data_IF_417987904814
#
_entry.id   IF_417987904814
#
_cell.length_a   1.000
_cell.length_b   1.000
_cell.length_c   1.000
_cell.angle_alpha   90.00
_cell.angle_beta   90.00
_cell.angle_gamma   90.00
#
_symmetry.space_group_name_H-M   'P 1'
#
loop_
_entity.id
_entity.type
_entity.pdbx_description
1 polymer ?
#
# COMPACT_ATOMS: atom_id res chain seq x y z
N UNK A 1 42.76 -56.04 0.97
CA UNK A 1 42.91 -55.04 1.62
C UNK A 1 42.79 -53.57 1.24
N UNK A 2 43.51 -53.18 -0.04
CA UNK A 2 43.66 -52.16 -0.30
C UNK A 2 42.33 -51.47 -1.04
N UNK A 3 41.62 -52.23 -1.68
CA UNK A 3 40.13 -51.77 -2.32
C UNK A 3 39.08 -51.28 -1.00
N UNK A 4 39.55 -51.98 0.08
CA UNK A 4 38.20 -52.12 1.41
C UNK A 4 38.61 -50.27 1.82
N UNK A 5 39.48 -50.01 1.69
CA UNK A 5 39.97 -48.80 2.83
C UNK A 5 39.08 -47.52 1.61
N UNK A 6 39.56 -47.71 -0.05
CA UNK A 6 39.04 -46.70 -0.72
C UNK A 6 36.95 -46.69 -0.79
N UNK A 7 37.12 -47.94 -0.33
CA UNK A 7 34.97 -47.99 -0.48
C UNK A 7 34.81 -47.65 0.36
N UNK A 8 35.05 -47.42 1.70
CA UNK A 8 34.99 -46.82 3.16
C UNK A 8 35.62 -45.06 3.21
N UNK A 9 35.99 -44.54 2.54
CA UNK A 9 36.67 -43.23 2.18
C UNK A 9 35.45 -42.59 1.15
N UNK A 10 35.06 -43.17 0.38
CA UNK A 10 34.24 -42.66 -0.90
C UNK A 10 32.65 -42.41 0.15
N UNK A 11 32.40 -43.43 0.71
CA UNK A 11 31.19 -43.31 1.84
C UNK A 11 30.97 -42.31 2.53
N UNK A 12 32.52 -41.65 3.31
CA UNK A 12 32.38 -40.76 3.96
C UNK A 12 32.39 -39.17 3.35
N UNK A 13 32.67 -39.11 2.18
CA UNK A 13 32.50 -38.01 1.38
C UNK A 13 31.25 -37.92 0.90
N UNK A 14 30.05 -38.83 0.57
CA UNK A 14 28.77 -38.52 0.41
C UNK A 14 27.99 -38.12 2.18
N UNK A 15 28.76 -38.20 2.83
CA UNK A 15 27.55 -37.47 4.00
C UNK A 15 27.99 -36.17 4.79
N UNK A 16 29.04 -35.29 3.81
CA UNK A 16 28.81 -33.90 4.18
C UNK A 16 28.26 -33.35 3.32
N UNK A 17 27.41 -33.68 2.26
CA UNK A 17 26.58 -32.82 1.61
C UNK A 17 25.34 -33.04 2.11
N UNK A 18 24.81 -33.37 3.32
CA UNK A 18 23.50 -33.42 4.01
C UNK A 18 23.52 -32.29 4.92
N UNK A 19 24.00 -31.65 5.03
CA UNK A 19 24.14 -30.51 5.98
C UNK A 19 24.01 -28.89 5.34
N UNK A 20 23.21 -28.61 5.17
CA UNK A 20 22.54 -27.25 4.87
C UNK A 20 21.17 -27.07 3.94
N UNK A 21 20.15 -28.47 4.38
CA UNK A 21 18.87 -27.42 3.81
C UNK A 21 18.06 -27.64 5.05
N UNK A 22 18.95 -26.53 6.09
CA UNK A 22 18.09 -25.86 7.06
C UNK A 22 17.14 -25.29 6.52
N UNK A 23 16.07 -26.11 7.32
CA UNK A 23 14.70 -25.17 7.80
C UNK A 23 14.68 -24.07 8.20
N UNK A 24 14.74 -22.89 7.65
CA UNK A 24 15.27 -22.17 7.28
C UNK A 24 13.37 -21.34 7.39
N UNK A 25 12.34 -21.85 8.36
CA UNK A 25 11.84 -21.68 8.53
C UNK A 25 11.30 -20.79 8.60
N UNK A 26 11.20 -19.78 7.56
CA UNK A 26 10.50 -18.00 7.46
C UNK A 26 9.80 -17.60 8.59
N UNK A 27 10.48 -17.31 9.65
CA UNK A 27 9.12 -16.78 10.70
C UNK A 27 8.19 -15.69 10.15
N UNK A 28 6.97 -15.85 10.08
CA UNK A 28 5.87 -14.87 9.74
C UNK A 28 6.67 -13.72 9.36
N UNK A 29 6.96 -13.23 10.54
CA UNK A 29 7.69 -11.78 10.59
C UNK A 29 8.72 -11.31 9.85
N UNK A 30 9.61 -12.40 8.92
CA UNK A 30 10.76 -12.17 8.08
C UNK A 30 9.88 -11.70 6.69
N UNK A 31 8.78 -12.20 6.49
CA UNK A 31 7.70 -12.43 5.17
C UNK A 31 7.11 -11.18 4.96
N UNK A 32 7.00 -10.33 6.04
CA UNK A 32 6.25 -8.80 6.28
C UNK A 32 7.61 -8.15 5.82
N UNK A 33 8.71 -8.29 6.69
CA UNK A 33 9.53 -7.74 6.25
C UNK A 33 10.30 -7.44 4.79
N UNK A 34 10.49 -8.72 4.37
CA UNK A 34 10.15 -8.78 2.93
C UNK A 34 9.54 -7.91 1.94
N UNK A 35 8.06 -8.21 2.73
CA UNK A 35 6.57 -7.06 1.68
C UNK A 35 6.92 -5.69 1.77
N UNK A 36 8.17 -5.07 3.12
CA UNK A 36 7.56 -3.86 3.23
C UNK A 36 8.89 -3.07 2.78
N UNK A 37 9.90 -3.55 2.60
CA UNK A 37 11.22 -2.84 2.32
C UNK A 37 11.20 -1.89 1.39
N UNK A 38 10.46 -1.64 1.04
CA UNK A 38 10.48 -0.22 0.75
C UNK A 38 9.89 0.84 1.32
N UNK A 39 10.58 0.89 2.43
CA UNK A 39 10.26 2.24 3.36
C UNK A 39 11.42 3.46 2.67
N UNK A 40 10.05 4.24 1.98
CA UNK A 40 10.57 5.48 1.28
C UNK A 40 10.40 6.88 2.84
N UNK A 41 11.82 6.93 3.15
CA UNK A 41 12.06 8.05 3.72
C UNK A 41 11.54 9.47 3.24
N UNK A 42 10.15 9.55 3.91
CA UNK A 42 9.51 11.39 3.52
C UNK A 42 10.28 12.54 3.98
N UNK A 43 11.22 12.86 3.20
CA UNK A 43 11.16 14.04 3.13
C UNK A 43 10.23 15.31 3.43
N UNK A 44 9.42 15.37 4.80
CA UNK A 44 8.82 16.11 4.70
C UNK A 44 9.64 17.45 3.98
N UNK A 45 9.00 17.88 2.63
CA UNK A 45 9.50 19.16 2.45
C UNK A 45 8.27 19.81 3.37
N UNK A 46 8.28 20.32 4.56
CA UNK A 46 8.56 21.78 5.45
C UNK A 46 8.41 22.56 4.43
N UNK A 47 6.63 23.08 3.69
CA UNK A 47 6.43 24.21 2.77
C UNK A 47 6.50 25.41 4.35
N UNK A 48 7.42 26.12 4.11
CA UNK A 48 7.28 27.48 5.22
C UNK A 48 6.59 28.37 4.73
N UNK A 49 5.16 27.77 5.04
CA UNK A 49 3.86 28.62 4.55
C UNK A 49 3.33 29.40 6.20
N UNK A 50 3.36 29.90 6.91
CA UNK A 50 2.58 30.58 7.84
C UNK A 50 1.20 30.13 7.98
N UNK A 51 0.88 30.08 6.80
CA UNK A 51 -0.81 29.39 6.63
C UNK A 51 -1.45 28.13 7.22
N UNK A 52 -2.12 28.32 8.13
CA UNK A 52 -2.79 27.17 8.64
C UNK A 52 -3.46 26.06 7.79
N UNK A 53 -2.80 25.15 6.85
CA UNK A 53 -3.92 24.44 6.14
C UNK A 53 -4.82 24.05 6.86
N UNK A 54 -5.81 23.61 5.89
CA UNK A 54 -7.25 23.52 5.99
C UNK A 54 -7.61 22.01 5.99
N UNK A 55 -7.82 20.97 6.94
CA UNK A 55 -7.75 19.50 6.43
C UNK A 55 -6.15 18.39 6.03
N UNK A 56 -6.50 17.37 5.61
CA UNK A 56 -5.32 16.80 5.47
C UNK A 56 -5.06 15.87 4.22
N UNK A 57 -4.11 15.59 4.01
CA UNK A 57 -3.98 14.41 2.48
C UNK A 57 -4.43 13.41 2.79
N UNK A 58 -4.72 12.99 4.06
CA UNK A 58 -5.28 11.62 3.89
C UNK A 58 -6.77 11.81 3.85
N UNK A 59 -7.25 10.09 3.35
CA UNK A 59 -8.99 10.32 2.91
C UNK A 59 -9.60 9.95 4.32
N UNK A 60 -9.20 9.64 5.55
CA UNK A 60 -9.02 9.42 6.64
C UNK A 60 -8.03 9.91 7.34
N UNK A 61 -8.24 10.64 9.09
CA UNK A 61 -6.70 11.42 9.20
C UNK A 61 -6.23 10.01 10.05
N UNK A 62 -6.99 9.11 10.75
CA UNK A 62 -6.57 7.83 11.60
C UNK A 62 -5.94 6.91 10.88
N UNK A 63 -5.36 6.13 11.73
CA UNK A 63 -5.01 4.89 11.04
C UNK A 63 -6.10 3.89 11.60
N UNK A 64 -6.54 3.09 11.08
CA UNK A 64 -7.66 2.47 11.46
C UNK A 64 -7.35 0.77 10.68
N UNK A 65 -7.95 -0.54 11.35
CA UNK A 65 -7.42 -1.92 11.67
C UNK A 65 -7.72 -2.30 10.24
N UNK A 66 -6.97 -3.34 9.98
CA UNK A 66 -6.98 -3.88 8.38
C UNK A 66 -6.25 -4.16 8.22
N UNK A 67 -6.51 -5.41 6.65
CA UNK A 67 -5.88 -6.38 6.66
C UNK A 67 -5.01 -6.10 4.97
N UNK A 68 -3.87 -7.08 4.93
CA UNK A 68 -3.66 -6.93 3.60
C UNK A 68 -3.66 -8.08 3.10
N UNK A 69 -3.88 -8.57 1.59
CA UNK A 69 -3.66 -9.49 0.99
C UNK A 69 -2.44 -9.34 -0.04
N UNK A 70 -1.26 -10.25 0.08
CA UNK A 70 -0.16 -10.14 -0.33
C UNK A 70 -0.12 -11.27 -1.76
N UNK A 71 -0.14 -11.87 -2.71
CA UNK A 71 0.13 -12.54 -3.75
C UNK A 71 -0.99 -13.77 -3.33
N UNK A 72 -2.31 -13.67 -3.28
CA UNK A 72 -3.59 -14.26 -3.07
C UNK A 72 -3.53 -14.97 -1.62
N UNK A 73 -2.60 -14.76 -0.64
CA UNK A 73 -2.45 -15.12 0.94
C UNK A 73 -2.56 -13.86 1.60
N UNK A 74 -3.69 -13.94 2.98
CA UNK A 74 -3.48 -12.63 3.74
C UNK A 74 -3.07 -12.94 4.83
N UNK A 75 -2.18 -11.87 5.27
CA UNK A 75 -1.46 -11.33 6.42
C UNK A 75 -2.15 -11.25 7.75
N UNK A 76 -2.25 -12.16 8.45
CA UNK A 76 -3.15 -11.89 9.01
C UNK A 76 -2.12 -11.43 10.85
N UNK A 77 -2.10 -10.01 10.50
CA UNK A 77 -1.36 -9.44 11.62
C UNK A 77 -2.33 -8.20 11.79
N UNK A 78 -2.30 -7.46 13.32
CA UNK A 78 -2.46 -6.41 13.51
C UNK A 78 -1.55 -5.52 12.98
N UNK A 79 -2.27 -5.22 12.13
CA UNK A 79 -2.04 -3.61 11.43
C UNK A 79 -2.40 -3.08 11.40
N UNK A 80 -2.46 -1.28 11.13
CA UNK A 80 -3.20 -0.07 11.20
C UNK A 80 -2.85 0.03 9.90
N UNK A 81 -3.84 0.66 8.74
CA UNK A 81 -3.62 1.19 7.43
C UNK A 81 -4.44 2.60 7.19
N UNK A 82 -3.86 3.69 6.69
CA UNK A 82 -4.45 4.67 6.40
C UNK A 82 -3.70 5.13 5.07
N UNK A 83 -4.91 5.22 3.93
CA UNK A 83 -4.97 5.72 3.01
C UNK A 83 -4.68 7.52 2.70
N UNK A 84 -3.91 7.58 2.09
CA UNK A 84 -2.70 8.96 1.77
C UNK A 84 -3.86 8.94 0.12
N UNK A 85 -4.50 9.98 -0.08
CA UNK A 85 -5.32 10.02 -1.06
C UNK A 85 -4.59 11.31 -1.44
N UNK A 86 -3.93 11.73 -1.19
CA UNK A 86 -2.88 12.92 -1.99
C UNK A 86 -2.05 12.20 -2.82
N UNK A 87 -1.27 11.26 -2.57
CA UNK A 87 0.08 10.66 -2.79
C UNK A 87 -0.22 9.39 -3.99
N UNK A 88 -1.64 8.69 -3.43
CA UNK A 88 -2.22 7.60 -3.65
C UNK A 88 -1.50 6.70 -3.11
N UNK A 89 -1.31 6.63 -1.58
CA UNK A 89 -0.61 5.47 -0.83
C UNK A 89 -1.25 4.89 0.34
N UNK A 90 -0.60 3.76 0.34
CA UNK A 90 -1.71 3.52 1.96
C UNK A 90 -0.11 3.19 3.03
N UNK A 91 -0.39 3.89 3.90
CA UNK A 91 0.76 3.70 4.81
C UNK A 91 -0.08 2.85 6.33
N UNK A 92 0.86 2.04 6.29
CA UNK A 92 1.05 1.22 7.89
C UNK A 92 1.45 1.46 8.94
N UNK A 93 1.34 0.92 10.20
CA UNK A 93 1.97 1.29 11.66
C UNK A 93 1.66 -0.31 12.21
N UNK A 94 2.09 -0.47 12.89
CA UNK A 94 1.81 -1.43 14.09
C UNK A 94 0.84 -1.11 15.18
N UNK A 95 0.98 0.50 15.50
CA UNK A 95 0.63 1.01 16.54
C UNK A 95 -0.91 2.05 16.22
N UNK A 96 -1.59 1.72 16.58
CA UNK A 96 -3.20 1.92 16.57
C UNK A 96 -3.33 3.72 16.66
N UNK A 97 -2.41 4.48 17.87
CA UNK A 97 -2.30 5.45 18.20
C UNK A 97 -1.25 6.40 17.40
N UNK A 98 -0.30 5.87 16.11
CA UNK A 98 0.28 6.62 15.68
C UNK A 98 -0.17 7.54 14.83
N UNK A 99 0.76 8.91 14.78
CA UNK A 99 0.28 10.05 14.54
C UNK A 99 1.06 10.05 12.75
N UNK A 100 1.76 9.45 12.87
CA UNK A 100 2.52 9.20 11.19
C UNK A 100 2.97 7.71 11.21
N UNK A 101 3.07 7.67 9.73
CA UNK A 101 4.09 6.73 9.54
C UNK A 101 4.99 6.90 8.60
N UNK A 102 6.17 6.52 8.11
CA UNK A 102 7.19 6.34 7.22
C UNK A 102 6.68 4.96 6.33
N UNK A 103 6.41 4.13 6.46
CA UNK A 103 6.41 2.80 5.90
C UNK A 103 4.92 2.96 4.95
N UNK A 104 5.05 2.63 3.77
CA UNK A 104 3.88 2.72 2.77
C UNK A 104 3.94 0.85 2.28
N UNK A 105 2.88 0.70 2.27
CA UNK A 105 2.55 -0.37 1.20
C UNK A 105 2.87 -0.46 0.13
N UNK A 106 3.16 -1.38 -0.72
CA UNK A 106 3.82 -1.75 -2.05
C UNK A 106 3.11 -1.59 -3.27
N UNK A 107 3.35 -0.85 -4.20
CA UNK A 107 2.40 -0.43 -5.16
C UNK A 107 2.35 -1.14 -5.97
N UNK A 108 2.01 -2.74 -5.64
CA UNK A 108 1.50 -3.84 -6.87
C UNK A 108 0.11 -4.43 -7.14
N UNK A 109 -0.48 -4.82 -8.28
CA UNK A 109 -1.56 -5.16 -8.65
C UNK A 109 -1.94 -6.46 -8.08
N UNK A 110 -1.10 -7.32 -7.55
CA UNK A 110 -0.92 -8.67 -6.34
C UNK A 110 -1.33 -8.02 -4.85
N UNK A 111 -1.14 -7.09 -4.92
CA UNK A 111 -1.27 -7.09 -3.26
C UNK A 111 -2.35 -5.72 -2.95
N UNK A 112 -3.37 -6.34 -2.45
CA UNK A 112 -4.48 -5.04 -1.89
C UNK A 112 -4.16 -5.22 -0.17
N UNK A 113 -5.52 -4.10 0.25
CA UNK A 113 -5.68 -4.33 1.72
C UNK A 113 -7.14 -3.99 1.91
N UNK A 114 -7.62 -4.27 3.03
CA UNK A 114 -8.99 -3.82 3.36
C UNK A 114 -8.53 -2.89 4.90
N UNK A 115 -9.48 -1.64 4.65
CA UNK A 115 -9.12 -0.59 5.51
C UNK A 115 -10.54 -0.65 6.07
N UNK A 116 -11.15 -1.50 7.27
CA UNK A 116 -12.53 -1.26 8.07
C UNK A 116 -13.07 -1.78 6.49
N UNK A 117 -14.37 -1.16 6.22
CA UNK A 117 -15.32 -2.09 5.31
C UNK A 117 -14.27 -2.06 3.65
N UNK A 118 -13.77 -0.86 3.91
CA UNK A 118 -13.32 -0.76 2.08
C UNK A 118 -12.40 -1.55 1.50
N UNK A 119 -12.03 -2.07 0.72
CA UNK A 119 -11.01 -2.66 -0.01
C UNK A 119 -10.68 -2.34 -1.38
N UNK A 120 -9.24 -1.75 -0.91
CA UNK A 120 -8.50 -1.00 -1.86
C UNK A 120 -7.65 -2.62 -2.59
N UNK A 121 -8.00 -2.00 -4.13
CA UNK A 121 -6.75 -2.74 -5.20
C UNK A 121 -5.92 -1.76 -6.26
N UNK A 122 -4.60 -2.43 -5.85
CA UNK A 122 -3.80 -1.43 -7.34
C UNK A 122 -4.13 -2.08 -8.22
N UNK A 123 -4.35 -1.01 -9.12
CA UNK A 123 -5.05 -1.04 -10.74
C UNK A 123 -4.43 -0.36 -11.70
N UNK A 124 -4.36 -1.18 -12.92
CA UNK A 124 -4.27 -0.02 -14.07
C UNK A 124 -5.78 0.25 -14.31
N UNK A 125 -5.91 1.38 -14.50
CA UNK A 125 -7.32 2.44 -15.02
C UNK A 125 -7.34 2.81 -16.51
N UNK A 126 -8.19 3.24 -17.03
CA UNK A 126 -8.76 4.37 -17.94
C UNK A 126 -9.10 5.29 -17.48
N UNK A 127 -8.71 6.87 -17.85
CA UNK A 127 -8.98 7.99 -17.17
C UNK A 127 -10.20 8.43 -17.73
N UNK A 128 -10.87 9.58 -17.29
CA UNK A 128 -11.59 10.52 -18.41
C UNK A 128 -11.07 11.06 -19.59
N UNK A 129 -10.15 11.22 -19.58
CA UNK A 129 -8.95 11.47 -20.74
C UNK A 129 -8.63 10.52 -22.12
N UNK A 130 -9.17 9.29 -21.65
CA UNK A 130 -8.72 7.71 -22.33
C UNK A 130 -7.26 7.32 -21.73
N UNK A 131 -6.76 8.07 -21.17
CA UNK A 131 -5.07 8.01 -20.33
C UNK A 131 -5.44 6.84 -19.83
N UNK A 132 -4.15 5.89 -19.63
CA UNK A 132 -3.67 4.48 -18.89
C UNK A 132 -2.98 5.31 -17.33
N UNK A 133 -3.73 4.70 -16.16
CA UNK A 133 -3.59 5.16 -15.09
C UNK A 133 -3.00 4.06 -14.01
N UNK A 134 -2.18 3.92 -13.26
CA UNK A 134 -2.40 3.42 -12.46
C UNK A 134 -2.64 3.71 -10.85
N UNK A 135 -2.93 3.10 -10.11
CA UNK A 135 -3.30 3.33 -8.20
C UNK A 135 -4.79 2.61 -7.92
N UNK A 136 -4.68 3.45 -6.56
CA UNK A 136 -5.59 2.33 -5.60
C UNK A 136 -7.24 3.38 -6.18
N UNK A 137 -8.20 1.57 -6.22
CA UNK A 137 -9.22 1.99 -6.88
C UNK A 137 -10.25 0.99 -5.13
N UNK A 138 -11.16 1.53 -4.47
CA UNK A 138 -11.89 1.18 -4.01
C UNK A 138 -12.73 -0.06 -4.07
N UNK A 139 -13.38 -0.84 -3.81
CA UNK A 139 -14.21 -1.88 -4.60
C UNK A 139 -15.48 -1.18 -3.58
N UNK A 140 -16.49 -0.66 -4.27
CA UNK A 140 -17.81 -0.67 -3.44
C UNK A 140 -18.88 -1.55 -3.99
N UNK A 141 -18.97 -2.49 -5.26
CA UNK A 141 -19.39 -3.15 -5.69
C UNK A 141 -18.98 -4.60 -6.81
N UNK A 142 -18.84 -5.71 -6.42
CA UNK A 142 -18.02 -6.63 -6.91
C UNK A 142 -19.75 -7.88 -7.59
N UNK A 143 -19.72 -7.47 -8.96
CA UNK A 143 -20.78 -8.90 -9.51
C UNK A 143 -20.16 -9.64 -10.69
N UNK A 144 -21.39 -10.85 -10.45
CA UNK A 144 -20.59 -11.36 -11.66
C UNK A 144 -20.20 -10.27 -12.96
N UNK A 145 -21.09 -9.60 -13.50
CA UNK A 145 -20.68 -8.92 -14.94
C UNK A 145 -20.07 -7.58 -14.62
N UNK A 146 -20.26 -7.02 -13.48
CA UNK A 146 -19.73 -5.59 -13.45
C UNK A 146 -18.96 -5.12 -12.00
N UNK A 147 -17.64 -4.79 -11.94
CA UNK A 147 -17.44 -4.29 -10.88
C UNK A 147 -17.51 -2.67 -10.80
N UNK A 148 -17.77 -2.21 -9.69
CA UNK A 148 -17.77 -1.08 -9.57
C UNK A 148 -16.88 -0.36 -8.65
N UNK A 149 -16.28 0.46 -8.70
CA UNK A 149 -15.38 1.04 -7.84
C UNK A 149 -15.02 2.93 -8.58
N UNK A 150 -14.62 3.35 -6.97
CA UNK A 150 -14.02 4.70 -6.56
C UNK A 150 -12.52 4.73 -6.40
N UNK A 151 -12.34 6.12 -7.13
CA UNK A 151 -11.26 6.29 -6.98
C UNK A 151 -10.80 7.77 -6.07
N UNK A 152 -10.60 7.89 -5.18
CA UNK A 152 -10.67 8.94 -3.87
C UNK A 152 -9.27 9.36 -3.80
N UNK A 153 -9.79 10.56 -3.92
CA UNK A 153 -8.66 11.93 -4.23
C UNK A 153 -8.41 13.02 -3.51
N UNK A 154 -7.48 14.18 -2.83
CA UNK A 154 -7.32 14.53 -2.03
C UNK A 154 -6.59 15.76 -3.42
N UNK A 155 -6.60 17.23 -3.10
CA UNK A 155 -6.19 18.02 -4.25
C UNK A 155 -6.18 19.14 -3.29
N UNK A 156 -4.65 19.15 -3.32
CA UNK A 156 -4.07 20.42 -2.33
C UNK A 156 -4.68 21.83 -3.32
N UNK A 157 -5.21 22.61 -2.47
CA UNK A 157 -5.61 24.05 -3.07
C UNK A 157 -4.80 24.82 -2.41
N UNK A 158 -3.97 25.97 -2.97
CA UNK A 158 -3.29 27.16 -2.37
C UNK A 158 -4.30 27.71 -1.52
N UNK A 159 -4.15 28.37 -0.69
CA UNK A 159 -4.66 29.64 -0.17
C UNK A 159 -4.38 30.71 -1.11
N UNK A 160 -5.23 31.81 -0.97
CA UNK A 160 -5.78 33.32 -1.42
C UNK A 160 -5.76 34.14 -0.99
N UNK A 161 -5.08 35.13 -0.84
CA UNK A 161 -5.55 36.67 0.21
C UNK A 161 -6.53 37.47 -0.98
N UNK A 162 -7.27 38.11 -0.08
CA UNK A 162 -8.72 39.05 -1.12
C UNK A 162 -7.58 40.14 -1.15
N UNK A 163 -7.32 40.34 -2.80
CA UNK A 163 -7.27 41.51 -3.70
C UNK A 163 -7.73 42.81 -3.20
N UNK A 164 -9.40 42.94 -3.61
CA UNK A 164 -10.63 43.62 -3.38
C UNK A 164 -11.69 43.51 -2.31
N UNK A 165 -12.12 44.64 -1.48
CA UNK A 165 -12.98 44.43 -0.51
C UNK A 165 -14.06 43.74 -0.80
N UNK A 166 -14.14 42.89 -1.95
CA UNK A 166 -15.33 42.26 -2.47
C UNK A 166 -14.75 40.67 -2.56
N UNK A 167 -13.61 40.47 -2.62
CA UNK A 167 -12.64 39.23 -2.57
C UNK A 167 -13.16 38.57 -1.13
N UNK A 168 -12.84 36.89 -0.98
CA UNK A 168 -12.96 36.65 0.59
C UNK A 168 -11.51 36.02 0.42
N UNK A 169 -10.83 35.98 1.09
CA UNK A 169 -9.64 34.92 1.29
C UNK A 169 -9.62 33.87 2.04
N UNK A 170 -9.21 32.75 1.58
CA UNK A 170 -9.16 31.56 2.37
C UNK A 170 -8.08 30.92 2.50
N UNK A 171 -7.70 30.44 3.24
CA UNK A 171 -6.60 28.95 3.24
C UNK A 171 -6.19 28.62 2.67
N UNK A 172 -5.10 27.78 2.44
CA UNK A 172 -4.43 26.51 1.85
C UNK A 172 -5.10 25.38 2.36
N UNK A 173 -5.52 24.56 1.82
CA UNK A 173 -6.60 23.29 1.91
C UNK A 173 -6.42 21.78 1.15
N UNK A 174 -6.73 21.46 1.74
CA UNK A 174 -7.01 19.78 0.88
C UNK A 174 -8.70 19.70 0.52
N UNK A 175 -8.91 19.11 -0.45
CA UNK A 175 -10.54 18.97 -0.98
C UNK A 175 -10.74 17.61 -1.26
N UNK A 176 -11.72 17.14 -0.39
CA UNK A 176 -12.22 15.70 -1.71
C UNK A 176 -12.40 15.67 -2.89
N UNK A 177 -12.32 14.67 -3.71
CA UNK A 177 -12.51 14.66 -4.63
C UNK A 177 -12.72 12.67 -5.09
N UNK A 178 -13.78 13.08 -6.00
CA UNK A 178 -14.17 11.09 -6.15
C UNK A 178 -14.43 11.23 -7.62
N UNK A 179 -13.83 10.00 -8.23
CA UNK A 179 -13.92 9.57 -9.63
C UNK A 179 -14.48 8.01 -9.48
N UNK A 180 -15.46 7.58 -10.30
CA UNK A 180 -16.38 6.15 -10.18
C UNK A 180 -16.17 5.67 -12.13
N UNK A 181 -15.76 4.26 -11.72
CA UNK A 181 -14.91 3.68 -12.66
C UNK A 181 -16.05 2.40 -12.61
N UNK A 182 -16.68 2.03 -13.62
CA UNK A 182 -16.89 0.45 -13.91
C UNK A 182 -16.27 -0.20 -14.59
N UNK A 183 -16.25 -1.54 -14.88
CA UNK A 183 -15.54 -2.49 -15.32
C UNK A 183 -16.23 -3.41 -15.82
N UNK A 184 -16.26 -4.07 -17.21
CA UNK A 184 -16.99 -5.35 -17.28
C UNK A 184 -15.79 -6.75 -17.02
N UNK A 185 -16.66 -7.57 -16.46
CA UNK A 185 -15.79 -8.60 -16.18
C UNK A 185 -16.25 -9.64 -17.58
N UNK A 186 -15.07 -10.00 -18.29
CA UNK A 186 -15.06 -10.54 -19.48
C UNK A 186 -15.64 -12.28 -18.62
N UNK A 187 -16.59 -12.63 -19.04
CA UNK A 187 -16.35 -13.99 -18.67
C UNK A 187 -15.11 -15.10 -20.03
N UNK A 188 -14.38 -15.44 -18.89
CA UNK A 188 -13.54 -16.54 -20.06
C UNK A 188 -14.76 -17.74 -20.08
#
# INVERSE_FOLDING_TARGET
MKYLFYSFFILNTCLLFSQNIGSNGVKSDSRISDLFELIKNRVDKNSNTNAKVKGSEYFDDKFKSGDVRYFGKDLNQNIFLRYNAYKDEIEFTNNPKAVSSDKILMKHTNISCQIESNKYNYVNYVDDKNIKQKGYLVELFLGTKYKFCEKRIKIFMEGSEAKTSLERSFPPRYVKKFKYFISINKSM
#
